data_IF_129394380074
#
_entry.id   IF_129394380074
#
_cell.length_a   1.000
_cell.length_b   1.000
_cell.length_c   1.000
_cell.angle_alpha   90.00
_cell.angle_beta   90.00
_cell.angle_gamma   90.00
#
_symmetry.space_group_name_H-M   'P 1'
#
loop_
_entity.id
_entity.type
_entity.pdbx_description
1 polymer ?
#
# COMPACT_ATOMS: atom_id res chain seq x y z
N UNK A 1 21.39 7.71 -7.33
CA UNK A 1 21.23 6.33 -7.64
C UNK A 1 20.19 5.67 -6.77
N UNK A 2 19.34 4.36 -7.42
CA UNK A 2 18.14 4.06 -6.78
C UNK A 2 18.46 2.88 -5.41
N UNK A 3 17.79 3.12 -4.39
CA UNK A 3 18.07 2.75 -3.45
C UNK A 3 18.41 0.58 -3.42
N UNK A 4 17.31 0.23 -4.19
CA UNK A 4 16.91 -1.12 -4.63
C UNK A 4 17.44 -1.26 -5.87
N UNK A 5 17.73 -2.48 -6.37
CA UNK A 5 17.95 -3.09 -7.38
C UNK A 5 16.94 -4.24 -7.52
N UNK A 6 15.96 -4.34 -8.77
CA UNK A 6 15.15 -5.40 -8.97
C UNK A 6 15.64 -6.75 -8.97
N UNK A 7 16.60 -6.81 -9.99
CA UNK A 7 16.70 -8.45 -10.63
C UNK A 7 17.69 -8.69 -9.49
N UNK A 8 18.17 -8.13 -8.57
CA UNK A 8 19.26 -9.12 -7.72
C UNK A 8 18.21 -9.21 -6.15
N UNK A 9 17.06 -9.13 -6.21
CA UNK A 9 16.11 -9.38 -5.32
C UNK A 9 15.04 -10.76 -6.39
N UNK A 10 14.46 -9.89 -7.42
CA UNK A 10 13.94 -11.29 -8.14
C UNK A 10 14.76 -13.06 -8.00
N UNK A 11 16.20 -12.57 -8.71
CA UNK A 11 16.99 -14.09 -8.27
C UNK A 11 16.83 -14.33 -7.03
N UNK A 12 16.95 -13.64 -5.62
CA UNK A 12 17.28 -14.38 -4.31
C UNK A 12 15.57 -14.85 -4.33
N UNK A 13 14.50 -14.26 -4.67
CA UNK A 13 13.00 -14.96 -4.58
C UNK A 13 13.00 -16.55 -5.95
N UNK A 14 13.28 -16.08 -6.72
CA UNK A 14 13.42 -17.35 -7.61
C UNK A 14 14.30 -18.66 -6.93
N UNK A 15 15.59 -18.14 -5.79
CA UNK A 15 16.20 -19.28 -4.99
C UNK A 15 15.61 -19.62 -4.01
N UNK A 16 14.20 -19.33 -3.80
CA UNK A 16 13.08 -19.85 -2.70
C UNK A 16 13.12 -18.63 -1.49
N UNK A 17 13.88 -17.86 -1.65
CA UNK A 17 14.18 -16.99 -0.13
C UNK A 17 13.05 -15.68 -0.25
N UNK A 18 11.71 -16.57 -0.44
CA UNK A 18 10.18 -15.82 0.29
C UNK A 18 10.28 -15.97 1.37
N UNK A 19 10.52 -14.09 1.26
CA UNK A 19 9.92 -13.43 2.93
C UNK A 19 8.82 -12.50 2.65
N UNK A 20 8.37 -11.99 3.95
CA UNK A 20 7.72 -10.72 4.12
C UNK A 20 8.43 -9.37 3.50
N UNK A 21 9.54 -9.80 4.06
CA UNK A 21 10.91 -8.41 3.96
C UNK A 21 11.45 -8.32 2.48
N UNK A 22 11.69 -9.37 1.68
CA UNK A 22 11.93 -9.63 0.58
C UNK A 22 10.54 -8.97 -0.57
N UNK A 23 9.48 -9.47 -0.18
CA UNK A 23 8.74 -9.04 -1.01
C UNK A 23 8.28 -7.53 -0.80
N UNK A 24 8.30 -6.70 0.28
CA UNK A 24 8.51 -5.37 0.26
C UNK A 24 8.89 -5.02 -0.32
N UNK A 25 10.30 -5.33 -0.01
CA UNK A 25 11.59 -4.61 -0.93
C UNK A 25 11.20 -4.72 -1.92
N UNK A 26 11.16 -5.81 -3.32
CA UNK A 26 10.85 -5.92 -4.10
C UNK A 26 9.62 -4.72 -4.82
N UNK A 27 8.43 -4.25 -4.22
CA UNK A 27 7.95 -3.68 -4.22
C UNK A 27 8.05 -2.38 -4.15
N UNK A 28 8.58 -1.85 -3.12
CA UNK A 28 9.33 -0.59 -3.50
C UNK A 28 10.25 0.28 -3.86
N UNK A 29 11.23 -0.99 -4.49
CA UNK A 29 12.09 -1.45 -5.60
C UNK A 29 11.34 -1.13 -7.17
N UNK A 30 10.36 -1.59 -7.33
CA UNK A 30 9.47 -1.48 -8.75
C UNK A 30 8.31 -0.23 -8.69
N UNK A 31 7.73 0.46 -7.08
CA UNK A 31 7.17 1.84 -7.17
C UNK A 31 8.29 2.37 -7.30
N UNK A 32 9.37 2.18 -7.00
CA UNK A 32 10.54 3.66 -6.84
C UNK A 32 10.81 3.93 -8.58
N UNK A 33 10.98 2.43 -9.32
CA UNK A 33 10.83 2.75 -10.90
C UNK A 33 9.44 3.37 -11.82
N UNK A 34 8.57 3.46 -10.91
CA UNK A 34 7.45 3.95 -11.57
C UNK A 34 6.27 2.51 -11.90
N UNK A 35 6.70 1.21 -11.52
CA UNK A 35 6.27 0.37 -12.11
C UNK A 35 4.76 -0.57 -10.83
N UNK A 36 4.40 0.76 -11.10
CA UNK A 36 3.21 0.36 -10.10
C UNK A 36 2.87 -0.65 -9.90
N UNK A 37 2.14 -0.94 -11.02
CA UNK A 37 1.56 -2.16 -11.38
C UNK A 37 1.85 -3.22 -10.89
N UNK A 38 3.16 -3.89 -11.20
CA UNK A 38 4.10 -4.70 -10.48
C UNK A 38 4.42 -5.23 -9.21
N UNK A 39 4.47 -3.90 -8.80
CA UNK A 39 4.62 -3.82 -7.11
C UNK A 39 3.43 -4.37 -6.20
N UNK A 40 2.15 -4.39 -6.77
CA UNK A 40 1.54 -4.52 -6.21
C UNK A 40 0.98 -6.33 -5.66
N UNK A 41 1.10 -7.00 -6.45
CA UNK A 41 1.48 -8.85 -6.18
C UNK A 41 2.36 -8.93 -5.42
N UNK A 42 3.91 -8.11 -5.56
CA UNK A 42 4.79 -8.11 -4.19
C UNK A 42 3.94 -8.47 -3.10
N UNK A 43 3.59 -7.10 -2.61
CA UNK A 43 2.85 -6.39 -1.15
C UNK A 43 1.88 -7.43 -0.67
N UNK A 44 0.86 -7.69 -1.90
CA UNK A 44 -0.04 -8.58 -1.50
C UNK A 44 0.11 -10.05 -1.05
N UNK A 45 1.15 -10.08 -1.80
CA UNK A 45 1.84 -11.69 -0.77
C UNK A 45 2.22 -11.16 -0.21
N UNK A 46 3.29 -10.24 0.06
CA UNK A 46 3.76 -10.16 1.35
C UNK A 46 2.76 -10.30 2.56
N UNK A 47 1.40 -9.55 2.54
CA UNK A 47 0.29 -9.77 3.45
C UNK A 47 -0.31 -10.85 3.88
N UNK A 48 -0.57 -11.74 2.38
CA UNK A 48 -0.79 -13.14 2.90
C UNK A 48 0.61 -13.76 3.86
N UNK A 49 1.92 -13.68 3.54
CA UNK A 49 2.73 -14.40 4.74
C UNK A 49 2.65 -13.22 5.92
N UNK A 50 2.38 -12.73 5.97
CA UNK A 50 2.56 -12.17 7.53
C UNK A 50 1.15 -10.91 7.50
N UNK A 51 -0.25 -11.68 7.55
CA UNK A 51 -1.45 -10.75 7.73
C UNK A 51 -0.85 -9.64 9.21
N UNK A 52 -0.14 -10.25 9.91
CA UNK A 52 0.45 -8.75 11.13
C UNK A 52 1.53 -8.01 10.76
N UNK A 53 1.71 -8.09 9.76
CA UNK A 53 2.73 -6.97 9.58
C UNK A 53 2.13 -5.42 8.84
N UNK A 54 2.38 -4.67 9.66
CA UNK A 54 1.67 -3.51 9.16
C UNK A 54 1.99 -2.46 8.17
N UNK A 55 3.77 -2.63 8.43
CA UNK A 55 4.32 -2.00 7.29
C UNK A 55 4.07 -2.77 5.96
N UNK A 56 3.40 -3.81 5.64
CA UNK A 56 2.84 -4.80 3.88
C UNK A 56 1.76 -3.90 3.43
N UNK A 57 0.67 -3.91 4.88
CA UNK A 57 -0.24 -3.27 4.76
C UNK A 57 -0.52 -1.46 4.19
N UNK A 58 0.56 -1.06 4.97
CA UNK A 58 0.98 0.41 4.51
C UNK A 58 1.54 0.83 3.65
N UNK A 59 2.13 0.15 3.06
CA UNK A 59 2.99 0.14 1.69
C UNK A 59 1.85 -0.56 0.14
N UNK A 60 0.98 -1.40 1.17
CA UNK A 60 -0.22 -1.81 -0.04
C UNK A 60 -1.42 -0.41 -0.56
N UNK A 61 -1.43 -0.23 1.00
CA UNK A 61 -2.57 1.05 1.02
C UNK A 61 -2.09 2.52 -0.08
N UNK A 62 -0.68 2.54 0.03
CA UNK A 62 0.21 3.65 -0.48
C UNK A 62 -0.21 3.33 -1.99
N UNK A 63 0.30 2.21 -2.45
CA UNK A 63 0.27 2.02 -3.67
C UNK A 63 -1.17 2.06 -4.77
N UNK A 64 -2.19 1.33 -3.63
CA UNK A 64 -3.05 1.80 -4.33
C UNK A 64 -3.75 3.09 -4.71
N UNK A 65 -3.30 3.69 -3.82
CA UNK A 65 -3.31 5.47 -4.02
C UNK A 65 -2.58 5.92 -5.12
N UNK A 66 -1.40 5.50 -5.35
CA UNK A 66 -0.70 6.11 -6.75
C UNK A 66 -1.32 5.34 -7.88
N UNK A 67 -2.01 4.40 -7.78
CA UNK A 67 -2.82 3.88 -8.77
C UNK A 67 -4.02 4.31 -9.04
N UNK A 68 -4.47 5.08 -8.40
CA UNK A 68 -6.09 5.46 -7.80
C UNK A 68 -7.04 4.74 -7.93
N UNK A 69 -6.71 3.53 -7.02
CA UNK A 69 -7.81 2.54 -6.63
C UNK A 69 -7.80 2.89 -4.98
N UNK A 70 -8.51 4.28 -4.76
CA UNK A 70 -8.45 4.45 -3.45
C UNK A 70 -9.63 3.30 -2.81
N UNK A 71 -10.50 2.81 -3.08
CA UNK A 71 -11.33 1.54 -2.96
C UNK A 71 -10.56 0.57 -2.39
N UNK A 72 -9.32 0.11 -2.91
CA UNK A 72 -8.80 -1.03 -2.58
C UNK A 72 -7.71 -0.43 -1.31
N UNK A 73 -7.55 1.04 -1.25
CA UNK A 73 -6.39 1.53 -0.93
C UNK A 73 -6.99 1.71 0.97
N UNK A 74 -8.20 1.81 0.85
CA UNK A 74 -8.86 1.92 2.16
C UNK A 74 -8.48 0.60 2.97
N UNK A 75 -9.24 -0.57 2.15
CA UNK A 75 -9.08 -1.91 2.75
C UNK A 75 -7.76 -2.32 3.23
N UNK A 76 -7.09 -2.12 2.33
CA UNK A 76 -5.36 -1.91 2.74
C UNK A 76 -5.61 -1.31 3.62
N UNK A 77 -5.41 -0.04 4.42
CA UNK A 77 -5.16 0.81 5.19
C UNK A 77 -5.57 0.08 6.59
N UNK A 78 -7.20 0.12 6.57
CA UNK A 78 -8.40 -0.69 7.51
C UNK A 78 -7.28 -1.86 8.36
N UNK A 79 -7.00 -3.24 6.92
CA UNK A 79 -6.18 -3.79 7.30
C UNK A 79 -4.72 -3.80 8.11
N UNK A 80 -4.17 -2.31 7.96
CA UNK A 80 -3.29 -2.05 8.05
C UNK A 80 -2.99 -1.64 9.46
N UNK A 81 -4.23 -1.20 9.91
CA UNK A 81 -4.64 -0.22 10.92
C UNK A 81 -4.79 -1.36 11.81
N UNK A 82 -6.04 -2.48 11.84
CA UNK A 82 -6.04 -3.47 12.81
C UNK A 82 -4.60 -4.25 13.13
N UNK A 83 -3.86 -4.65 12.22
CA UNK A 83 -2.32 -5.37 12.41
C UNK A 83 -1.34 -4.26 13.05
N UNK A 84 -1.40 -2.98 13.13
CA UNK A 84 -0.62 -2.30 14.29
C UNK A 84 -1.01 -2.48 15.44
N UNK A 85 -2.79 -2.16 15.45
CA UNK A 85 -3.17 -1.77 16.78
C UNK A 85 -2.54 -3.23 17.46
N UNK A 86 -2.95 -4.46 16.80
CA UNK A 86 -2.44 -5.94 17.63
C UNK A 86 -1.11 -5.80 18.24
N UNK A 87 -0.21 -4.89 17.15
CA UNK A 87 1.30 -5.46 17.82
C UNK A 87 1.88 -3.83 18.84
N UNK A 88 1.00 -3.49 18.66
CA UNK A 88 1.62 -1.78 19.24
C UNK A 88 2.05 -0.55 18.11
N UNK A 89 2.20 -1.04 16.71
CA UNK A 89 2.59 0.00 16.22
C UNK A 89 2.08 1.20 15.84
N UNK A 90 1.90 2.24 17.42
CA UNK A 90 1.61 3.62 16.79
C UNK A 90 1.80 4.52 15.99
N UNK A 91 3.00 3.89 15.46
CA UNK A 91 3.69 5.24 14.15
C UNK A 91 2.65 4.65 12.90
N UNK A 92 2.63 3.30 12.67
CA UNK A 92 2.05 3.40 11.30
C UNK A 92 0.61 3.04 11.58
N UNK A 93 0.12 2.87 12.55
CA UNK A 93 -1.41 3.02 12.63
C UNK A 93 -1.73 4.20 12.62
N UNK A 94 -0.92 5.83 13.23
CA UNK A 94 -1.17 6.88 12.92
C UNK A 94 -1.13 7.67 11.68
N UNK A 95 0.30 7.22 11.06
CA UNK A 95 -0.18 7.50 9.36
C UNK A 95 -1.00 7.01 8.81
N UNK A 96 -1.67 5.76 9.03
CA UNK A 96 -2.78 4.92 8.02
C UNK A 96 -4.07 5.72 8.26
N UNK A 97 -3.81 5.74 9.66
CA UNK A 97 -5.59 6.42 9.98
C UNK A 97 -5.14 8.03 8.94
N UNK A 98 -4.21 8.39 8.92
CA UNK A 98 -4.45 9.74 8.69
C UNK A 98 -4.65 9.80 7.17
N UNK A 99 -4.10 9.14 6.51
CA UNK A 99 -4.00 8.44 4.95
C UNK A 99 -5.65 8.29 4.85
N UNK A 100 -6.28 7.46 5.88
CA UNK A 100 -7.72 6.48 5.07
C UNK A 100 -8.65 7.89 5.29
N UNK A 101 -8.55 9.12 6.02
CA UNK A 101 -9.39 10.10 6.91
C UNK A 101 -9.14 10.71 5.10
N UNK A 102 -7.79 11.29 4.54
CA UNK A 102 -7.58 12.02 3.25
C UNK A 102 -8.66 11.38 2.35
N UNK A 103 -8.54 10.21 1.97
CA UNK A 103 -9.64 9.37 1.27
C UNK A 103 -10.88 9.58 1.57
N UNK A 104 -11.79 9.40 2.52
CA UNK A 104 -13.29 9.94 3.00
C UNK A 104 -13.29 11.23 2.38
N UNK A 105 -12.50 12.45 2.76
CA UNK A 105 -12.64 13.55 2.23
C UNK A 105 -12.76 14.14 1.07
N UNK A 106 -11.82 13.03 0.40
CA UNK A 106 -11.52 13.54 -1.01
C UNK A 106 -12.96 12.65 -1.73
N UNK A 107 -13.62 11.85 -0.91
CA UNK A 107 -14.72 11.24 -1.87
C UNK A 107 -15.81 11.39 -1.67
N UNK A 108 -15.97 12.62 -0.67
CA UNK A 108 -16.84 13.75 0.19
C UNK A 108 -17.36 14.83 -0.39
N UNK A 109 -15.86 15.21 -1.18
CA UNK A 109 -15.31 16.42 -2.11
C UNK A 109 -16.25 15.98 -3.39
N UNK A 110 -15.90 14.90 -4.01
CA UNK A 110 -16.37 14.32 -5.46
C UNK A 110 -18.07 14.34 -5.47
N UNK A 111 -18.76 14.40 -4.34
CA UNK A 111 -20.14 14.16 -4.35
C UNK A 111 -20.57 15.10 -4.44
N UNK A 112 -19.83 16.74 -4.48
CA UNK A 112 -20.44 17.63 -4.75
C UNK A 112 -20.53 19.09 -5.73
N UNK A 113 -20.23 18.27 -6.83
CA UNK A 113 -20.35 18.59 -8.31
C UNK A 113 -21.01 18.01 -9.63
N UNK A 114 -22.42 18.44 -9.30
CA UNK A 114 -22.96 17.68 -10.53
C UNK A 114 -24.61 17.96 -9.99
N UNK A 115 -25.19 19.27 -10.67
CA UNK A 115 -26.54 19.86 -10.42
C UNK A 115 -26.88 21.30 -10.21
N UNK A 116 -26.20 22.46 -10.15
CA UNK A 116 -26.26 23.56 -10.67
C UNK A 116 -26.35 23.96 -12.20
N UNK A 117 -27.01 23.24 -12.82
CA UNK A 117 -27.48 23.81 -14.45
C UNK A 117 -28.15 24.58 -14.00
N UNK A 118 -28.13 26.14 -14.36
CA UNK A 118 -28.63 27.41 -14.62
C UNK A 118 -29.76 27.41 -16.01
N UNK A 119 -30.77 27.55 -15.39
CA UNK A 119 -31.95 28.98 -16.05
C UNK A 119 -32.65 27.53 -16.52
#
# INVERSE_FOLDING_TARGET
>A
MPKFSIAPLEGRLAAGQDSVLLRVTLALAYQQQGELAAAVPHLVKATELDPHYSGAWRALGVLYVDLGQDAKARVAFQKGIEAANAHGDKQAEKEMIVRLRRLDRQSGAAGGQSGDGKT
#
